data_IF_046389216764
#
_entry.id   IF_046389216764
#
_cell.length_a   1.000
_cell.length_b   1.000
_cell.length_c   1.000
_cell.angle_alpha   90.00
_cell.angle_beta   90.00
_cell.angle_gamma   90.00
#
_symmetry.space_group_name_H-M   'P 1'
#
loop_
_entity.id
_entity.type
_entity.pdbx_description
1 polymer ?
#
# COMPACT_ATOMS: atom_id res chain seq x y z
N UNK A 1 35.08 36.13 52.88
CA UNK A 1 35.30 35.84 51.59
C UNK A 1 34.18 35.53 51.19
N UNK A 2 33.23 36.99 50.98
CA UNK A 2 32.17 36.60 50.71
C UNK A 2 31.57 37.60 49.50
N UNK A 3 31.83 38.56 48.85
CA UNK A 3 31.23 39.53 48.04
C UNK A 3 31.75 39.60 46.84
N UNK A 4 33.49 39.01 46.52
CA UNK A 4 33.60 38.93 45.14
C UNK A 4 33.24 37.76 44.17
N UNK A 5 33.36 36.70 44.98
CA UNK A 5 32.56 35.18 44.81
C UNK A 5 31.44 34.97 43.86
N UNK A 6 30.39 36.06 44.90
CA UNK A 6 28.88 36.28 44.76
C UNK A 6 29.17 37.26 43.42
N UNK A 7 29.85 38.25 43.08
CA UNK A 7 29.75 38.92 41.95
C UNK A 7 30.13 38.50 40.61
N UNK A 8 31.28 37.31 40.97
CA UNK A 8 31.83 36.56 39.81
C UNK A 8 30.68 35.38 39.62
N UNK A 9 30.23 34.72 39.98
CA UNK A 9 28.73 33.90 39.94
C UNK A 9 28.00 34.80 39.32
N UNK A 10 27.58 36.14 39.68
CA UNK A 10 26.15 36.84 38.84
C UNK A 10 26.66 37.06 37.75
N UNK A 11 27.76 37.59 37.57
CA UNK A 11 28.55 37.70 36.33
C UNK A 11 28.30 36.11 35.25
N UNK A 12 29.13 35.78 35.99
CA UNK A 12 28.37 34.38 35.19
C UNK A 12 27.77 33.86 34.31
N UNK A 13 26.98 33.86 35.45
CA UNK A 13 24.97 33.74 35.25
C UNK A 13 24.22 34.53 34.32
N UNK A 14 24.38 35.95 34.37
CA UNK A 14 24.47 36.96 33.31
C UNK A 14 25.26 36.72 31.63
N UNK A 15 26.04 35.60 31.45
CA UNK A 15 26.37 35.55 30.18
C UNK A 15 25.58 34.24 30.23
N UNK A 16 25.93 33.36 30.87
CA UNK A 16 25.28 31.25 30.40
C UNK A 16 24.05 31.64 30.39
N UNK A 17 23.29 32.25 30.88
CA UNK A 17 21.55 32.03 31.33
C UNK A 17 20.87 32.46 30.02
N UNK A 18 21.33 33.87 29.36
CA UNK A 18 20.86 34.17 27.79
C UNK A 18 21.77 32.89 26.87
N UNK A 19 22.62 32.13 26.57
CA UNK A 19 23.40 31.41 25.51
C UNK A 19 22.42 30.08 25.24
N UNK A 20 22.14 29.37 26.85
CA UNK A 20 21.19 28.43 27.44
C UNK A 20 20.29 28.37 27.09
N UNK A 21 19.40 29.59 27.43
CA UNK A 21 17.74 30.47 26.47
C UNK A 21 17.85 30.13 25.48
N UNK A 22 19.02 30.84 24.49
CA UNK A 22 18.54 30.72 22.85
C UNK A 22 18.98 29.32 22.54
N UNK A 23 19.83 28.30 22.46
CA UNK A 23 19.89 27.43 22.45
C UNK A 23 18.69 26.19 22.62
N UNK A 24 18.64 26.20 23.74
CA UNK A 24 17.35 25.49 24.38
C UNK A 24 16.13 26.25 23.43
N UNK A 25 15.72 27.28 23.10
CA UNK A 25 14.70 27.70 22.50
C UNK A 25 14.92 27.75 21.03
N UNK A 26 16.22 27.56 20.59
CA UNK A 26 16.57 27.09 18.98
C UNK A 26 15.85 25.90 18.92
N UNK A 27 16.59 24.83 19.84
CA UNK A 27 16.22 23.20 19.16
C UNK A 27 14.58 23.19 19.74
N UNK A 28 13.96 23.87 20.77
CA UNK A 28 12.23 23.89 20.75
C UNK A 28 11.91 24.20 19.63
N UNK A 29 12.00 25.51 18.76
CA UNK A 29 11.84 25.84 17.66
C UNK A 29 12.24 24.79 16.72
N UNK A 30 13.31 24.52 16.21
CA UNK A 30 13.58 23.31 15.38
C UNK A 30 12.62 22.19 15.14
N UNK A 31 12.58 21.42 16.29
CA UNK A 31 11.66 20.28 16.84
C UNK A 31 10.20 21.04 16.69
N UNK A 32 9.42 21.91 16.96
CA UNK A 32 8.24 22.28 16.33
C UNK A 32 8.00 22.21 15.27
N UNK A 33 9.32 23.17 14.40
CA UNK A 33 9.14 22.97 13.04
C UNK A 33 8.90 21.65 12.17
N UNK A 34 10.30 21.09 12.61
CA UNK A 34 10.29 19.55 12.00
C UNK A 34 9.14 19.27 11.97
N UNK A 35 8.04 18.84 13.19
CA UNK A 35 7.09 18.86 13.38
C UNK A 35 5.58 18.82 12.73
N UNK A 36 5.79 19.92 12.18
CA UNK A 36 4.82 20.89 11.55
C UNK A 36 4.93 20.28 9.93
N UNK A 37 6.32 20.56 9.45
CA UNK A 37 6.55 20.19 8.00
C UNK A 37 6.22 18.78 7.77
N UNK A 38 6.73 17.68 9.12
CA UNK A 38 6.67 16.42 8.63
C UNK A 38 4.57 16.03 8.55
N UNK A 39 4.00 16.70 9.61
CA UNK A 39 2.38 16.26 9.57
C UNK A 39 2.23 16.83 8.19
N UNK A 40 2.62 17.99 7.10
CA UNK A 40 2.51 18.63 6.07
C UNK A 40 2.44 17.62 5.21
N UNK A 41 3.65 17.32 4.86
CA UNK A 41 3.94 15.84 4.43
C UNK A 41 3.15 15.02 4.24
N UNK A 42 2.69 14.64 5.66
CA UNK A 42 2.04 13.01 5.50
C UNK A 42 0.81 13.51 5.24
N UNK A 43 0.07 14.21 5.36
CA UNK A 43 -0.91 14.63 5.09
C UNK A 43 -1.48 14.79 3.83
N UNK A 44 -0.26 15.04 2.77
CA UNK A 44 -0.40 15.06 1.23
C UNK A 44 -0.20 13.13 0.70
N UNK A 45 1.24 12.93 1.19
CA UNK A 45 1.02 11.62 1.26
C UNK A 45 -0.41 10.63 1.41
N UNK A 46 -1.12 10.93 2.65
CA UNK A 46 -2.35 10.45 2.79
C UNK A 46 -3.30 10.07 1.47
N UNK A 47 -3.34 11.27 1.09
CA UNK A 47 -4.57 11.34 -0.07
C UNK A 47 -3.62 10.88 -1.61
N UNK A 48 -2.30 10.86 -1.67
CA UNK A 48 -1.93 10.24 -2.73
C UNK A 48 -1.92 8.83 -2.38
N UNK A 49 -1.76 8.32 -1.44
CA UNK A 49 -2.19 6.76 -1.10
C UNK A 49 -3.27 6.24 -1.34
N UNK A 50 -4.66 7.44 -0.85
CA UNK A 50 -5.87 7.05 -0.72
C UNK A 50 -6.42 6.89 -2.78
N UNK A 51 -5.59 7.64 -3.63
CA UNK A 51 -5.89 7.87 -4.89
C UNK A 51 -5.46 6.03 -5.32
N UNK A 52 -3.67 6.18 -4.73
CA UNK A 52 -3.32 4.85 -5.31
C UNK A 52 -3.96 3.51 -5.32
N UNK A 53 -4.68 3.29 -3.73
CA UNK A 53 -5.09 2.86 -3.44
C UNK A 53 -6.69 2.36 -3.56
N UNK A 54 -7.40 3.42 -4.32
CA UNK A 54 -8.50 3.20 -5.30
C UNK A 54 -8.79 2.85 -6.15
N UNK A 55 -6.95 2.76 -7.49
CA UNK A 55 -6.80 2.50 -8.49
C UNK A 55 -6.40 0.89 -8.73
N UNK A 56 -5.75 0.39 -7.06
CA UNK A 56 -5.83 -0.82 -6.79
C UNK A 56 -6.98 -1.70 -7.04
N UNK A 57 -7.93 -0.77 -5.95
CA UNK A 57 -9.51 -1.56 -5.77
C UNK A 57 -9.95 -1.83 -7.45
N UNK A 58 -9.93 -0.62 -8.00
CA UNK A 58 -10.54 -1.23 -9.56
C UNK A 58 -10.23 -2.01 -9.95
N UNK A 59 -8.71 -2.12 -10.28
CA UNK A 59 -8.19 -3.29 -10.86
C UNK A 59 -8.68 -4.52 -9.98
N UNK A 60 -8.74 -4.47 -8.89
CA UNK A 60 -9.17 -5.80 -7.98
C UNK A 60 -10.57 -6.97 -8.75
N UNK A 61 -11.00 -5.69 -9.27
CA UNK A 61 -12.63 -6.06 -9.53
C UNK A 61 -12.27 -6.03 -10.74
N UNK A 62 -12.24 -5.19 -11.70
CA UNK A 62 -12.27 -4.97 -12.66
C UNK A 62 -11.77 -6.06 -13.79
N UNK A 63 -12.54 -6.75 -15.02
CA UNK A 63 -12.32 -7.83 -15.84
C UNK A 63 -12.02 -7.48 -17.37
N UNK A 64 -11.44 -6.20 -17.73
CA UNK A 64 -10.64 -5.45 -18.57
C UNK A 64 -11.90 -4.60 -19.00
N UNK A 65 -11.11 -3.75 -19.76
CA UNK A 65 -12.17 -1.96 -20.11
C UNK A 65 -12.75 -2.77 -21.51
N UNK A 66 -14.11 -2.28 -21.53
CA UNK A 66 -14.44 -2.78 -23.26
C UNK A 66 -14.08 -1.28 -23.82
N UNK A 67 -13.54 -2.12 -25.59
CA UNK A 67 -13.20 -0.94 -26.23
C UNK A 67 -14.37 -1.04 -27.53
N UNK A 68 -14.94 0.10 -27.56
CA UNK A 68 -15.80 0.20 -28.64
C UNK A 68 -15.44 -0.13 -29.93
N UNK A 69 -14.17 0.10 -30.59
CA UNK A 69 -13.65 -0.05 -31.43
C UNK A 69 -13.40 -1.15 -31.94
N UNK A 70 -13.15 -2.08 -31.11
CA UNK A 70 -12.61 -3.70 -31.17
C UNK A 70 -13.60 -4.47 -30.99
N UNK A 71 -15.26 -4.06 -30.19
CA UNK A 71 -15.96 -4.90 -29.87
C UNK A 71 -15.85 -5.72 -28.41
N UNK A 72 -14.50 -5.99 -27.86
CA UNK A 72 -14.29 -6.41 -26.96
C UNK A 72 -13.57 -6.19 -25.72
N UNK A 73 -13.43 -6.45 -24.71
CA UNK A 73 -12.62 -6.58 -23.33
C UNK A 73 -11.35 -6.00 -24.09
N UNK A 74 -10.48 -5.10 -23.55
CA UNK A 74 -8.99 -5.17 -23.44
C UNK A 74 -7.92 -5.40 -22.14
N UNK A 75 -6.97 -6.07 -23.07
CA UNK A 75 -6.15 -6.41 -22.05
C UNK A 75 -5.37 -5.18 -21.21
N UNK A 76 -5.80 -4.21 -22.05
CA UNK A 76 -4.66 -2.85 -21.79
C UNK A 76 -5.44 -1.89 -20.40
N UNK A 77 -4.67 -1.49 -19.45
CA UNK A 77 -5.12 -0.56 -18.44
C UNK A 77 -4.39 0.11 -17.46
N UNK A 78 -4.40 1.53 -17.47
CA UNK A 78 -3.76 2.16 -16.50
C UNK A 78 -2.95 1.56 -15.02
N UNK A 79 -1.87 1.44 -15.30
CA UNK A 79 -1.06 0.87 -14.24
C UNK A 79 -1.29 2.03 -12.83
N UNK A 80 -1.73 1.63 -11.88
CA UNK A 80 -1.07 2.87 -10.47
C UNK A 80 0.43 2.74 -10.12
N UNK A 81 0.26 4.61 -10.52
CA UNK A 81 1.80 5.47 -10.46
C UNK A 81 1.28 5.81 -8.71
N UNK A 82 2.59 6.18 -7.99
CA UNK A 82 2.67 6.76 -6.88
C UNK A 82 3.70 7.62 -7.03
N UNK A 83 3.31 8.51 -7.59
CA UNK A 83 3.78 10.38 -8.00
C UNK A 83 4.08 10.92 -6.87
N UNK A 84 5.75 10.47 -5.85
CA UNK A 84 5.80 11.04 -4.97
C UNK A 84 6.53 12.66 -4.85
N UNK A 85 6.70 13.13 -6.55
CA UNK A 85 7.56 14.12 -6.85
C UNK A 85 6.03 15.43 -6.64
N UNK A 86 5.31 15.03 -6.33
CA UNK A 86 3.75 15.75 -6.41
C UNK A 86 3.45 16.14 -4.58
N UNK A 87 4.03 15.73 -4.11
CA UNK A 87 4.25 16.26 -2.71
C UNK A 87 4.93 17.20 -2.14
N UNK A 88 4.48 18.14 -1.54
CA UNK A 88 5.51 19.49 -1.17
C UNK A 88 5.99 18.79 -0.13
N UNK A 89 7.22 19.49 0.19
CA UNK A 89 8.48 19.49 1.55
C UNK A 89 9.30 19.30 1.13
N UNK A 90 10.09 18.91 2.64
CA UNK A 90 11.38 18.47 2.59
C UNK A 90 11.35 17.45 3.33
N UNK A 91 11.78 16.04 2.24
CA UNK A 91 11.58 14.68 2.46
C UNK A 91 12.48 14.30 3.86
N UNK A 92 13.38 14.90 4.13
CA UNK A 92 14.89 14.89 5.27
C UNK A 92 13.77 14.81 6.54
N UNK A 93 12.65 15.22 6.56
CA UNK A 93 11.87 15.57 8.02
C UNK A 93 11.24 14.15 8.01
N UNK A 94 11.47 13.18 7.52
CA UNK A 94 10.38 11.75 7.12
C UNK A 94 11.57 11.12 7.65
N UNK A 95 11.33 9.96 8.97
CA UNK A 95 12.42 9.02 8.83
C UNK A 95 12.43 8.11 7.87
N UNK A 96 13.51 7.71 8.15
CA UNK A 96 14.27 6.54 6.80
C UNK A 96 13.12 5.21 6.81
N UNK A 97 12.93 4.76 7.52
CA UNK A 97 11.74 3.70 7.87
C UNK A 97 10.68 3.68 6.72
N UNK A 98 10.10 4.97 7.17
CA UNK A 98 8.73 5.88 6.60
C UNK A 98 9.34 5.72 4.75
N UNK A 99 10.08 6.58 4.52
CA UNK A 99 10.87 6.64 3.50
C UNK A 99 11.44 5.41 2.55
N UNK A 100 11.68 4.62 3.37
CA UNK A 100 12.31 3.24 2.95
C UNK A 100 10.59 2.58 2.24
N UNK A 101 10.01 2.42 3.24
CA UNK A 101 8.36 1.65 2.82
C UNK A 101 7.46 2.64 1.94
N UNK A 102 7.56 3.55 1.97
CA UNK A 102 7.17 4.38 0.46
C UNK A 102 7.94 3.51 -0.71
N UNK A 103 9.06 4.17 -1.08
CA UNK A 103 9.71 3.69 -1.65
C UNK A 103 9.19 2.26 -2.36
N UNK A 104 9.42 1.53 -1.62
CA UNK A 104 8.91 -0.16 -1.47
C UNK A 104 7.42 -0.17 -2.31
N UNK A 105 6.55 0.90 -2.43
CA UNK A 105 5.54 0.37 -3.13
C UNK A 105 5.47 0.27 -4.30
N UNK A 106 6.69 1.01 -4.98
CA UNK A 106 6.84 1.40 -6.81
C UNK A 106 7.72 -0.39 -6.94
N UNK A 107 8.69 -0.16 -5.93
CA UNK A 107 9.11 -1.94 -6.27
C UNK A 107 8.35 -3.49 -6.08
N UNK A 108 7.12 -3.10 -5.42
CA UNK A 108 6.60 -4.44 -5.43
C UNK A 108 5.64 -3.93 -6.46
N UNK A 109 5.09 -2.85 -7.01
CA UNK A 109 4.65 -2.54 -8.30
C UNK A 109 5.20 -3.56 -9.29
N UNK A 110 6.33 -2.92 -9.47
CA UNK A 110 7.25 -3.21 -10.52
C UNK A 110 7.15 -4.92 -10.67
N UNK A 111 7.38 -5.52 -9.06
CA UNK A 111 7.15 -6.88 -9.50
C UNK A 111 5.27 -7.29 -9.58
N UNK A 112 4.49 -6.55 -9.20
CA UNK A 112 3.31 -7.10 -10.18
C UNK A 112 3.00 -6.79 -11.55
N UNK A 113 3.65 -5.78 -12.21
CA UNK A 113 4.05 -5.85 -13.74
C UNK A 113 5.03 -7.33 -14.31
N UNK A 114 5.48 -7.13 -13.55
CA UNK A 114 6.53 -8.32 -14.04
C UNK A 114 5.89 -9.49 -14.22
N UNK A 115 5.62 -10.32 -12.83
CA UNK A 115 4.78 -11.20 -13.08
C UNK A 115 3.38 -11.62 -14.06
N UNK A 116 2.92 -10.14 -14.39
CA UNK A 116 1.61 -10.12 -15.37
C UNK A 116 2.22 -10.71 -16.68
N UNK A 117 3.56 -9.75 -16.58
CA UNK A 117 4.65 -9.85 -18.38
C UNK A 117 4.67 -10.96 -18.49
N UNK A 118 5.10 -12.32 -17.45
CA UNK A 118 5.69 -13.42 -17.54
C UNK A 118 4.91 -14.70 -17.63
N UNK A 119 3.23 -14.17 -17.40
CA UNK A 119 2.49 -15.76 -17.60
C UNK A 119 2.61 -16.50 -18.60
N UNK A 120 2.26 -17.43 -18.76
CA UNK A 120 2.51 -18.58 -19.96
C UNK A 120 1.18 -18.38 -20.15
N UNK A 121 1.58 -18.87 -21.82
CA UNK A 121 0.34 -18.76 -22.97
C UNK A 121 -0.97 -19.57 -22.32
N UNK A 122 -1.27 -20.47 -21.57
CA UNK A 122 -2.49 -21.45 -20.55
C UNK A 122 -3.25 -19.77 -19.66
N UNK A 123 -2.87 -18.67 -19.80
CA UNK A 123 -3.36 -17.91 -18.72
C UNK A 123 -3.98 -16.91 -20.40
N UNK A 124 -4.07 -17.20 -21.48
CA UNK A 124 -4.34 -16.73 -22.50
C UNK A 124 -5.43 -17.71 -23.07
N UNK A 125 -5.68 -18.97 -23.02
CA UNK A 125 -6.15 -19.85 -23.79
C UNK A 125 -7.66 -19.72 -24.12
N UNK A 126 -8.61 -18.47 -23.16
CA UNK A 126 -9.80 -18.20 -23.49
C UNK A 126 -9.71 -17.03 -24.14
N UNK A 127 -9.38 -16.19 -25.13
CA UNK A 127 -9.41 -15.51 -25.75
C UNK A 127 -10.74 -15.75 -26.82
N UNK A 128 -12.14 -14.50 -26.78
CA UNK A 128 -11.24 -12.89 -25.84
C UNK A 128 -11.31 -12.48 -25.00
N UNK A 129 -12.11 -13.51 -23.97
CA UNK A 129 -12.18 -13.24 -22.36
C UNK A 129 -10.80 -13.03 -21.22
N UNK A 130 -10.14 -13.75 -21.91
CA UNK A 130 -9.12 -13.94 -20.96
C UNK A 130 -9.15 -13.85 -19.21
N UNK A 131 -10.08 -15.03 -18.74
CA UNK A 131 -10.33 -14.96 -17.47
C UNK A 131 -9.68 -15.40 -16.51
N UNK A 132 -8.90 -16.40 -16.88
CA UNK A 132 -7.50 -16.65 -16.33
C UNK A 132 -6.09 -15.38 -16.42
N UNK A 133 -6.13 -15.06 -16.65
CA UNK A 133 -5.33 -13.86 -17.21
C UNK A 133 -5.84 -12.72 -15.64
N UNK A 134 -7.26 -12.43 -16.03
CA UNK A 134 -8.07 -10.85 -15.06
C UNK A 134 -7.97 -11.34 -13.86
N UNK A 135 -8.58 -12.82 -13.48
CA UNK A 135 -8.14 -13.21 -12.18
C UNK A 135 -6.71 -12.92 -11.48
N UNK A 136 -5.61 -13.50 -12.34
CA UNK A 136 -4.35 -13.37 -11.73
C UNK A 136 -4.13 -11.93 -11.30
N UNK A 137 -4.31 -10.83 -12.86
CA UNK A 137 -4.78 -9.27 -12.37
C UNK A 137 -5.45 -9.23 -11.23
N UNK A 138 -6.30 -9.63 -10.71
CA UNK A 138 -7.08 -9.07 -9.49
C UNK A 138 -6.79 -9.23 -8.36
N UNK A 139 -5.81 -10.46 -8.63
CA UNK A 139 -5.44 -11.03 -7.39
C UNK A 139 -4.16 -10.19 -7.07
N UNK A 140 -3.77 -9.82 -7.66
CA UNK A 140 -2.06 -9.38 -7.51
C UNK A 140 -2.60 -7.92 -7.06
N UNK A 141 -2.69 -7.11 -8.00
CA UNK A 141 -3.72 -5.61 -7.26
C UNK A 141 -4.20 -6.00 -5.98
N UNK A 142 -4.68 -6.88 -6.01
CA UNK A 142 -5.80 -6.57 -4.59
C UNK A 142 -4.62 -6.72 -3.35
N UNK A 143 -4.03 -7.79 -3.87
CA UNK A 143 -2.55 -7.53 -2.61
C UNK A 143 -1.33 -6.69 -2.47
N UNK A 144 -1.28 -6.15 -3.75
CA UNK A 144 -0.56 -5.40 -3.75
C UNK A 144 -1.71 -3.61 -3.05
N UNK A 145 -2.93 -3.44 -3.35
CA UNK A 145 -3.36 -2.69 -2.84
C UNK A 145 -3.95 -2.80 -1.39
N UNK A 146 -3.82 -4.24 -0.31
CA UNK A 146 -3.70 -4.44 0.56
C UNK A 146 -2.39 -3.92 1.06
N UNK A 147 -1.49 -4.37 0.68
CA UNK A 147 0.00 -3.37 1.46
C UNK A 147 0.07 -2.43 1.54
N UNK A 148 -0.23 -1.37 0.53
CA UNK A 148 -0.72 0.19 0.92
C UNK A 148 -1.44 0.32 1.86
N UNK A 149 -2.67 -0.14 1.80
CA UNK A 149 -3.58 0.15 3.12
C UNK A 149 -3.12 -0.27 4.12
N UNK A 150 -2.46 -1.19 4.46
CA UNK A 150 -1.28 -1.67 6.04
C UNK A 150 -0.26 0.09 5.89
N UNK A 151 0.42 0.25 5.07
CA UNK A 151 1.54 1.20 5.02
C UNK A 151 0.70 2.73 5.18
N UNK A 152 -1.14 3.00 4.75
CA UNK A 152 -1.67 3.80 5.23
C UNK A 152 -2.06 4.31 6.27
N UNK A 153 -2.31 3.33 7.17
CA UNK A 153 -2.92 3.19 8.26
C UNK A 153 -2.06 3.05 9.42
N UNK A 154 -1.05 2.74 8.75
CA UNK A 154 0.30 2.51 10.11
C UNK A 154 1.07 4.22 10.34
N UNK A 155 0.60 4.76 8.93
CA UNK A 155 1.30 6.35 9.38
C UNK A 155 0.04 7.06 9.51
N UNK A 156 -1.28 6.82 9.32
CA UNK A 156 -2.10 7.53 10.26
C UNK A 156 -2.12 6.97 11.69
N UNK A 157 -2.11 5.96 11.87
CA UNK A 157 -1.86 5.77 13.21
C UNK A 157 -0.25 6.61 14.13
N UNK A 158 0.45 6.39 13.56
CA UNK A 158 1.98 7.27 13.78
C UNK A 158 1.47 8.69 13.94
N UNK A 159 0.88 9.41 13.30
CA UNK A 159 0.79 10.89 13.54
C UNK A 159 -0.45 11.33 13.99
N UNK A 160 -1.44 10.25 14.33
CA UNK A 160 -2.42 10.30 14.77
C UNK A 160 -3.54 11.20 14.19
N UNK A 161 -3.40 10.49 12.48
CA UNK A 161 -4.25 11.18 11.96
C UNK A 161 -5.39 10.12 11.62
N UNK A 162 -6.58 11.51 11.64
CA UNK A 162 -8.26 10.45 11.52
C UNK A 162 -8.29 10.31 9.90
N UNK A 163 -8.07 9.13 9.64
CA UNK A 163 -8.52 9.00 8.33
C UNK A 163 -9.94 9.08 8.01
N UNK A 164 -10.33 10.58 7.15
CA UNK A 164 -11.35 10.31 6.86
C UNK A 164 -11.92 10.47 5.91
N UNK A 165 -11.05 10.11 4.64
CA UNK A 165 -11.61 10.02 3.06
C UNK A 165 -12.44 9.30 2.43
N UNK A 166 -13.00 8.09 3.22
CA UNK A 166 -13.89 6.94 3.18
C UNK A 166 -14.95 6.95 3.63
N UNK A 167 -14.78 7.93 5.11
CA UNK A 167 -16.14 7.90 6.15
C UNK A 167 -17.67 8.40 5.41
N UNK A 168 -18.54 7.49 5.07
CA UNK A 168 -19.99 7.91 4.75
C UNK A 168 -20.05 7.13 3.09
N UNK A 169 -18.86 7.05 2.41
CA UNK A 169 -19.51 6.31 1.04
C UNK A 169 -18.74 4.95 0.95
N UNK A 170 -18.23 4.92 -0.88
CA UNK A 170 -17.51 3.87 -0.93
C UNK A 170 -15.89 3.75 0.11
N UNK A 171 -15.44 2.73 -0.13
CA UNK A 171 -14.56 2.28 0.91
C UNK A 171 -13.38 1.40 0.20
N UNK A 172 -12.63 1.34 -0.35
CA UNK A 172 -11.72 0.90 -1.43
C UNK A 172 -11.13 0.15 -0.48
N UNK A 173 -10.84 0.34 0.75
CA UNK A 173 -10.23 0.05 1.75
C UNK A 173 -10.75 -1.70 2.52
N UNK A 174 -12.03 -1.16 2.66
CA UNK A 174 -12.73 -2.33 2.57
C UNK A 174 -13.53 -3.56 1.18
N UNK A 175 -13.41 -2.58 0.21
CA UNK A 175 -13.73 -3.96 -0.55
C UNK A 175 -12.58 -4.52 -1.37
N UNK A 176 -11.31 -4.14 -1.01
CA UNK A 176 -10.25 -4.56 -1.46
C UNK A 176 -9.79 -6.13 -0.34
N UNK A 177 -9.81 -5.84 1.12
CA UNK A 177 -10.10 -6.96 1.76
C UNK A 177 -11.35 -7.99 1.63
N UNK A 178 -12.23 -7.87 1.47
CA UNK A 178 -13.60 -8.24 1.07
C UNK A 178 -12.86 -9.49 0.09
N UNK A 179 -12.87 -8.37 -1.50
CA UNK A 179 -11.69 -9.22 -2.73
C UNK A 179 -11.58 -10.30 -2.20
N UNK A 180 -10.05 -9.54 -1.32
CA UNK A 180 -9.36 -10.80 -0.80
C UNK A 180 -10.08 -12.28 -0.30
N UNK A 181 -10.66 -12.50 0.49
CA UNK A 181 -11.28 -13.24 1.04
C UNK A 181 -11.97 -13.86 -0.56
N UNK A 182 -13.02 -13.32 -1.25
CA UNK A 182 -13.81 -13.92 -2.30
C UNK A 182 -12.64 -14.81 -3.06
N UNK A 183 -11.86 -14.52 -3.61
CA UNK A 183 -10.48 -14.52 -4.19
C UNK A 183 -10.25 -16.20 -3.99
N UNK A 184 -10.06 -15.74 -2.38
CA UNK A 184 -9.33 -17.22 -1.33
C UNK A 184 -10.54 -18.22 -1.35
N UNK A 185 -11.52 -17.89 -1.37
CA UNK A 185 -13.05 -18.75 -0.63
C UNK A 185 -12.96 -19.42 -2.37
N UNK A 186 -12.73 -18.86 -3.55
CA UNK A 186 -12.96 -19.31 -4.63
C UNK A 186 -12.04 -20.28 -4.98
N UNK A 187 -10.27 -20.26 -4.84
CA UNK A 187 -9.42 -20.47 -5.22
C UNK A 187 -9.35 -22.34 -4.38
N UNK A 188 -10.02 -22.05 -2.94
CA UNK A 188 -10.69 -23.45 -2.02
C UNK A 188 -11.72 -24.17 -2.64
N UNK A 189 -12.74 -23.62 -3.04
CA UNK A 189 -13.59 -24.54 -3.63
C UNK A 189 -13.09 -24.97 -4.76
N UNK A 190 -12.41 -24.51 -5.90
CA UNK A 190 -12.20 -24.75 -6.85
C UNK A 190 -10.77 -26.00 -7.20
N UNK A 191 -10.09 -25.90 -5.60
CA UNK A 191 -9.50 -27.08 -5.10
C UNK A 191 -9.83 -28.06 -4.62
N UNK A 192 -11.24 -28.04 -3.78
CA UNK A 192 -11.85 -29.28 -2.94
C UNK A 192 -12.56 -30.34 -4.41
N UNK A 193 -13.05 -29.10 -5.45
CA UNK A 193 -13.95 -30.11 -6.64
C UNK A 193 -13.06 -30.33 -7.67
N UNK A 194 -11.45 -30.47 -7.44
CA UNK A 194 -10.49 -30.80 -8.25
C UNK A 194 -9.76 -31.96 -7.29
N UNK A 195 -9.91 -31.89 -6.25
CA UNK A 195 -9.73 -32.65 -5.11
C UNK A 195 -10.70 -34.54 -5.75
N UNK A 196 -12.39 -33.71 -5.81
CA UNK A 196 -12.99 -34.23 -5.39
C UNK A 196 -13.68 -35.19 -6.77
N UNK A 197 -13.19 -34.79 -7.96
CA UNK A 197 -13.18 -35.33 -9.70
C UNK A 197 -11.77 -36.55 -9.84
N UNK A 198 -10.38 -36.14 -9.02
CA UNK A 198 -9.48 -37.00 -8.70
C UNK A 198 -9.94 -38.19 -7.92
N UNK A 199 -10.62 -38.14 -6.79
CA UNK A 199 -10.93 -39.03 -5.95
C UNK A 199 -12.13 -39.83 -6.76
N UNK A 200 -13.57 -39.38 -7.43
CA UNK A 200 -13.82 -40.10 -8.30
C UNK A 200 -13.39 -40.76 -9.63
N UNK A 201 -12.40 -40.65 -10.01
CA UNK A 201 -11.47 -40.80 -10.91
C UNK A 201 -10.95 -42.33 -10.74
N UNK A 202 -10.27 -42.24 -9.60
CA UNK A 202 -9.53 -43.27 -8.84
C UNK A 202 -10.34 -44.17 -8.47
N UNK A 203 -11.64 -43.68 -7.79
CA UNK A 203 -12.44 -44.83 -7.51
C UNK A 203 -13.25 -45.37 -8.74
N UNK A 204 -13.66 -44.80 -9.75
CA UNK A 204 -13.88 -45.66 -11.03
C UNK A 204 -12.76 -46.65 -11.66
N UNK A 205 -11.87 -46.37 -11.69
CA UNK A 205 -10.60 -47.16 -12.39
C UNK A 205 -10.99 -48.31 -11.28
N UNK A 206 -10.95 -48.02 -10.47
CA UNK A 206 -10.32 -49.46 -9.05
C UNK A 206 -11.55 -49.90 -9.61
N UNK A 207 -12.74 -49.60 -9.50
CA UNK A 207 -13.73 -50.74 -9.67
C UNK A 207 -13.73 -51.46 -11.06
N UNK A 208 -13.21 -50.75 -11.78
CA UNK A 208 -13.20 -51.21 -13.31
C UNK A 208 -12.48 -52.34 -13.24
N UNK A 209 -11.37 -52.13 -12.18
CA UNK A 209 -10.18 -53.16 -11.99
C UNK A 209 -10.58 -54.30 -11.01
N UNK A 210 -11.44 -54.26 -10.10
CA UNK A 210 -11.98 -55.49 -9.62
C UNK A 210 -13.16 -56.45 -9.89
N UNK A 211 -13.81 -55.83 -11.31
CA UNK A 211 -14.48 -56.08 -12.58
C UNK A 211 -14.21 -57.15 -13.54
N UNK A 212 -13.28 -57.35 -13.41
CA UNK A 212 -12.44 -57.54 -14.81
C UNK A 212 -11.58 -58.63 -14.34
#
# INVERSE_FOLDING_TARGET
>A
MEKETWALLGAAAAVAAPLIFNTVKEVVWETKKRKREERHIVVQLIFLLDKYISRCEFLSYNEGVYDPQREHKVMDYEKPDLNLSSVKGDYKYLDADLLYRLHSIDSKRAQVISELSNLNDSYFDDAPDFTAYYAKRQELYAKHGLYVIELSEDICRKFKIKHVSWEGGFNPAASIRERLVQIRASKSQAYLRRMEMKAKRVAEKKRKLTQG
#
